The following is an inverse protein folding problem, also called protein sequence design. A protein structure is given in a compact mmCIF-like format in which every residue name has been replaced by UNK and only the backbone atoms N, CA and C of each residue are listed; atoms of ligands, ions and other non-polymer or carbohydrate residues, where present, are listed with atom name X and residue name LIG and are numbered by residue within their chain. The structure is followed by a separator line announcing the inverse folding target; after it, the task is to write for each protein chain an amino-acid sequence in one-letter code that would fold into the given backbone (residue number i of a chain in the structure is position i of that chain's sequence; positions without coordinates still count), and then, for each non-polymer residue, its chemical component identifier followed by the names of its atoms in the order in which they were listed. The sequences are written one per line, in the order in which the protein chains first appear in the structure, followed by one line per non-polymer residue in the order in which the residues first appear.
data_IF_850747766516
#
_entry.id   IF_850747766516
#
_cell.length_a   1.000
_cell.length_b   1.000
_cell.length_c   1.000
_cell.angle_alpha   90.00
_cell.angle_beta   90.00
_cell.angle_gamma   90.00
#
_symmetry.space_group_name_H-M   'P 1'
#
loop_
_entity.id
_entity.type
_entity.pdbx_description
1 polymer ?
#
# COMPACT_ATOMS: atom_id res chain seq x y z
N UNK A 1 -25.00 69.97 17.27
CA UNK A 1 -25.39 68.95 17.19
C UNK A 1 -25.09 68.34 16.41
N UNK A 2 -24.16 66.86 16.60
CA UNK A 2 -23.19 65.97 16.35
C UNK A 2 -23.78 64.90 16.44
N UNK A 3 -24.20 64.20 15.00
CA UNK A 3 -24.59 62.42 15.13
C UNK A 3 -23.21 61.83 15.37
N UNK A 4 -22.68 61.20 16.38
CA UNK A 4 -21.61 59.73 16.32
C UNK A 4 -22.59 58.71 15.61
N UNK A 5 -21.89 58.16 14.31
CA UNK A 5 -22.11 56.95 13.95
C UNK A 5 -21.42 56.26 14.09
N UNK A 6 -21.84 54.70 15.24
CA UNK A 6 -21.09 53.65 15.63
C UNK A 6 -20.83 52.73 14.28
N UNK A 7 -19.81 52.54 14.07
CA UNK A 7 -18.86 51.78 13.34
C UNK A 7 -19.02 50.50 13.65
N UNK A 8 -19.59 49.14 14.04
CA UNK A 8 -19.67 47.93 13.74
C UNK A 8 -18.76 47.34 13.39
N UNK A 9 -17.83 46.78 13.67
CA UNK A 9 -16.46 46.11 13.44
C UNK A 9 -17.12 44.75 12.74
N UNK A 10 -17.69 44.06 12.07
CA UNK A 10 -18.15 42.61 12.17
C UNK A 10 -16.46 42.08 11.90
N UNK A 11 -15.95 41.26 13.32
CA UNK A 11 -14.96 40.51 12.85
C UNK A 11 -15.47 39.17 12.46
N UNK A 12 -15.36 38.18 11.29
CA UNK A 12 -15.51 37.05 10.84
C UNK A 12 -14.41 36.36 10.92
N UNK A 13 -14.65 35.16 12.41
CA UNK A 13 -13.64 34.25 12.44
C UNK A 13 -14.03 33.19 11.51
N UNK A 14 -12.97 33.33 10.82
CA UNK A 14 -13.05 32.25 9.79
C UNK A 14 -12.78 30.88 10.28
N UNK A 15 -13.87 30.01 10.92
CA UNK A 15 -13.35 28.78 11.46
C UNK A 15 -13.02 27.79 10.09
N UNK A 16 -11.86 27.62 10.58
CA UNK A 16 -10.22 26.44 9.99
C UNK A 16 -11.06 25.42 10.35
N UNK A 17 -11.96 24.64 9.13
CA UNK A 17 -12.20 23.39 9.08
C UNK A 17 -10.97 22.68 9.14
N UNK A 18 -10.88 21.78 10.55
CA UNK A 18 -10.13 20.65 10.95
C UNK A 18 -10.51 19.54 9.66
N UNK A 19 -9.83 19.18 8.48
CA UNK A 19 -10.61 18.10 7.94
C UNK A 19 -10.65 16.57 9.08
N UNK A 20 -11.56 16.35 9.29
CA UNK A 20 -11.64 14.86 9.71
C UNK A 20 -10.76 14.00 8.61
N UNK A 21 -9.86 13.41 9.73
CA UNK A 21 -9.10 12.06 8.40
C UNK A 21 -10.00 10.88 8.53
N UNK A 22 -11.00 10.78 7.18
CA UNK A 22 -11.92 10.26 6.88
C UNK A 22 -11.14 8.14 7.21
N UNK A 23 -12.15 7.85 7.90
CA UNK A 23 -12.18 6.57 7.85
C UNK A 23 -11.01 5.94 6.61
N UNK A 24 -10.37 4.78 6.91
CA UNK A 24 -8.97 3.92 5.89
C UNK A 24 -10.07 2.82 5.72
N UNK A 25 -10.93 2.69 6.05
CA UNK A 25 -11.47 1.30 6.32
C UNK A 25 -11.08 0.54 7.26
N UNK A 26 -10.31 -1.02 6.43
CA UNK A 26 -9.56 -2.20 7.41
C UNK A 26 -8.46 -1.17 7.73
N UNK A 27 -7.61 -0.41 7.39
CA UNK A 27 -6.65 -0.04 7.56
C UNK A 27 -6.58 1.14 8.34
N UNK A 28 -5.63 1.23 9.50
CA UNK A 28 -5.43 2.33 11.30
C UNK A 28 -4.80 3.72 10.48
N UNK A 29 -3.69 3.31 9.20
CA UNK A 29 -2.85 4.57 9.10
C UNK A 29 -2.68 4.74 7.51
N UNK A 30 -1.89 5.76 7.33
CA UNK A 30 -1.79 5.91 6.30
C UNK A 30 -0.67 7.09 5.56
N UNK A 31 0.95 6.72 5.27
CA UNK A 31 1.70 7.89 5.07
C UNK A 31 3.00 7.59 3.92
N UNK A 32 3.51 8.52 3.81
CA UNK A 32 4.81 7.90 2.89
C UNK A 32 5.91 7.22 4.00
N UNK A 33 6.65 6.39 3.29
CA UNK A 33 8.09 5.85 3.75
C UNK A 33 9.35 6.65 2.97
N UNK A 34 9.83 6.96 3.54
CA UNK A 34 11.28 7.19 2.82
C UNK A 34 11.63 8.75 2.48
N UNK A 35 10.32 9.65 3.04
CA UNK A 35 10.62 10.74 2.30
C UNK A 35 10.25 11.51 0.69
N UNK A 36 9.69 10.71 0.05
CA UNK A 36 9.37 11.14 -1.19
C UNK A 36 8.95 13.03 -1.47
N UNK A 37 8.94 13.18 -2.92
CA UNK A 37 9.86 14.98 -2.57
C UNK A 37 7.85 15.10 -3.17
N UNK A 38 6.73 14.44 -3.25
CA UNK A 38 5.95 14.76 -3.53
C UNK A 38 4.95 13.80 -2.40
N UNK A 39 4.01 14.62 -1.64
CA UNK A 39 3.58 13.73 -0.57
C UNK A 39 1.89 12.74 -0.86
N UNK A 40 2.46 11.93 -0.72
CA UNK A 40 1.06 11.19 -1.43
C UNK A 40 -0.42 11.00 -0.36
N UNK A 41 -0.78 10.54 -0.52
CA UNK A 41 -2.82 10.32 -0.17
C UNK A 41 -3.17 9.17 -0.26
N UNK A 42 -4.68 8.89 1.09
CA UNK A 42 -5.25 8.07 0.54
C UNK A 42 -6.53 8.20 1.24
N UNK A 43 -7.97 7.56 0.30
CA UNK A 43 -9.08 8.01 0.47
C UNK A 43 -9.67 6.56 0.73
N UNK A 44 -10.53 6.39 1.50
CA UNK A 44 -11.84 5.19 1.44
C UNK A 44 -13.03 5.75 1.30
N UNK A 45 -13.30 5.04 0.38
CA UNK A 45 -14.75 5.57 0.42
C UNK A 45 -16.19 4.32 0.29
N UNK A 46 -17.07 4.64 1.01
CA UNK A 46 -17.35 3.59 1.84
C UNK A 46 -18.57 2.91 1.78
N UNK A 47 -18.91 3.75 0.41
CA UNK A 47 -20.19 3.59 -0.60
C UNK A 47 -19.77 2.39 -1.49
N UNK A 48 -18.36 2.48 -2.07
CA UNK A 48 -17.96 1.55 -3.14
C UNK A 48 -16.78 0.37 -2.11
N UNK A 49 -15.90 0.53 -1.29
CA UNK A 49 -15.49 -0.05 -0.87
C UNK A 49 -14.17 -0.23 -1.49
N UNK A 50 -13.98 0.91 -2.09
CA UNK A 50 -12.81 1.36 -2.65
C UNK A 50 -12.07 2.14 -2.14
N UNK A 51 -10.32 1.96 -1.97
CA UNK A 51 -9.18 2.72 -1.74
C UNK A 51 -9.10 3.36 -2.91
N UNK A 52 -8.71 4.85 -2.70
CA UNK A 52 -8.20 5.45 -3.76
C UNK A 52 -6.25 6.00 -3.53
N UNK A 53 -5.69 5.15 -3.96
CA UNK A 53 -4.06 5.53 -3.08
C UNK A 53 -3.49 6.77 -4.16
N UNK A 54 -2.99 7.94 -4.13
CA UNK A 54 -1.70 8.66 -4.69
C UNK A 54 -0.91 7.85 -4.09
N UNK A 55 0.48 8.10 -4.64
CA UNK A 55 1.85 7.68 -4.55
C UNK A 55 2.42 8.38 -5.66
N UNK A 56 3.63 9.09 -4.72
CA UNK A 56 5.08 8.78 -5.56
C UNK A 56 6.02 8.16 -5.06
N UNK A 57 7.38 8.65 -5.46
CA UNK A 57 8.70 8.19 -4.91
C UNK A 57 9.52 7.38 -5.66
N UNK A 58 10.75 7.05 -6.09
CA UNK A 58 12.05 6.83 -6.59
C UNK A 58 11.80 5.20 -7.31
N UNK A 59 11.99 4.54 -6.07
CA UNK A 59 11.30 3.26 -5.77
C UNK A 59 11.08 2.46 -4.63
N UNK A 60 10.33 1.21 -4.72
CA UNK A 60 10.30 0.11 -3.95
C UNK A 60 11.63 -0.75 -4.28
N UNK A 61 12.80 -0.53 -3.70
CA UNK A 61 14.14 -1.38 -4.63
C UNK A 61 15.22 -0.56 -3.97
N UNK A 62 16.44 -2.00 -4.35
CA UNK A 62 17.53 -1.67 -2.96
C UNK A 62 17.48 -1.91 -1.79
N UNK A 63 18.39 -0.80 -1.31
CA UNK A 63 18.53 -0.68 0.24
C UNK A 63 17.33 0.40 1.28
N UNK A 64 17.01 1.41 -0.19
CA UNK A 64 15.66 2.25 0.60
C UNK A 64 14.83 2.15 -0.62
N UNK A 65 13.85 2.34 0.32
CA UNK A 65 12.28 2.39 -0.39
C UNK A 65 11.48 4.29 -0.27
N UNK A 66 10.55 4.70 -1.37
CA UNK A 66 9.90 5.76 -1.49
C UNK A 66 8.56 5.41 -2.22
N UNK A 67 7.95 5.60 -1.39
CA UNK A 67 6.10 5.10 -1.54
C UNK A 67 5.50 5.89 -0.73
N UNK A 68 4.18 5.67 -1.35
CA UNK A 68 2.70 5.76 -0.12
C UNK A 68 2.38 4.79 -0.01
N UNK A 69 2.16 4.32 1.47
CA UNK A 69 1.52 3.32 2.32
C UNK A 69 0.43 3.38 3.11
N UNK A 70 -0.61 2.50 3.19
CA UNK A 70 -1.95 2.48 3.42
C UNK A 70 -1.73 1.32 4.57
N UNK A 71 -1.97 0.85 6.17
CA UNK A 71 -1.49 -0.30 6.81
C UNK A 71 -2.49 -0.42 7.99
N UNK A 72 -1.93 -1.36 8.52
CA UNK A 72 -2.46 -1.75 10.16
C UNK A 72 -1.20 -2.81 10.06
N UNK A 73 -1.39 -2.96 11.72
CA UNK A 73 -0.57 -3.80 12.42
C UNK A 73 -1.39 -5.24 12.34
N UNK A 74 -0.36 -6.15 12.12
CA UNK A 74 -1.06 -7.33 12.20
C UNK A 74 0.04 -8.66 12.66
N UNK A 75 -0.32 -9.82 13.44
CA UNK A 75 0.57 -10.70 14.01
C UNK A 75 0.42 -12.39 13.73
N UNK A 76 1.27 -13.18 13.26
CA UNK A 76 1.09 -14.27 13.14
C UNK A 76 0.81 -14.33 11.28
N UNK A 77 0.05 -16.07 11.45
CA UNK A 77 0.06 -16.67 9.75
C UNK A 77 -1.63 -15.62 9.26
N UNK A 78 -1.66 -14.46 8.53
CA UNK A 78 -2.67 -13.51 7.33
C UNK A 78 -2.31 -14.06 6.12
N UNK A 79 -3.33 -13.69 5.26
CA UNK A 79 -3.81 -13.38 4.05
C UNK A 79 -4.09 -12.14 3.22
N UNK A 80 -3.84 -11.48 3.02
CA UNK A 80 -4.12 -10.24 2.19
C UNK A 80 -4.59 -10.46 0.97
N UNK A 81 -5.65 -9.65 0.40
CA UNK A 81 -6.03 -9.95 -1.27
C UNK A 81 -6.51 -8.16 -1.23
N UNK A 82 -6.05 -7.85 -2.77
CA UNK A 82 -6.74 -6.66 -3.60
C UNK A 82 -6.91 -7.11 -4.73
N UNK A 83 -7.78 -6.71 -5.46
CA UNK A 83 -7.92 -6.25 -6.86
C UNK A 83 -7.47 -4.79 -7.33
N UNK A 84 -6.91 -4.60 -8.03
CA UNK A 84 -5.71 -3.50 -8.33
C UNK A 84 -6.38 -2.85 -10.06
N UNK A 85 -6.11 -1.23 -9.73
CA UNK A 85 -5.81 -0.67 -11.23
C UNK A 85 -5.28 0.64 -11.50
N UNK A 86 -4.28 0.77 -11.95
CA UNK A 86 -3.69 2.00 -12.23
C UNK A 86 -4.13 3.16 -12.93
N UNK A 87 -4.48 4.25 -12.30
CA UNK A 87 -5.07 5.34 -12.84
C UNK A 87 -4.48 6.44 -13.94
N UNK A 88 -4.75 6.48 -15.41
CA UNK A 88 -3.58 7.68 -16.48
C UNK A 88 -2.39 6.55 -16.53
N UNK A 89 -1.39 7.39 -17.30
CA UNK A 89 -0.38 6.75 -18.00
C UNK A 89 1.18 7.51 -16.41
N UNK A 90 1.84 6.42 -16.74
CA UNK A 90 2.99 7.33 -15.66
C UNK A 90 4.05 6.29 -16.08
N UNK A 91 5.30 5.73 -15.50
CA UNK A 91 6.39 5.08 -15.72
C UNK A 91 6.45 3.36 -15.79
N UNK A 92 6.63 2.58 -16.51
CA UNK A 92 6.66 1.65 -16.68
C UNK A 92 7.07 0.42 -15.89
N UNK A 93 8.44 1.16 -14.64
CA UNK A 93 8.35 0.41 -13.48
C UNK A 93 7.33 0.81 -12.58
N UNK A 94 6.98 2.24 -12.26
CA UNK A 94 5.99 2.43 -11.18
C UNK A 94 5.00 1.00 -10.88
N UNK A 95 4.86 1.04 -9.13
CA UNK A 95 4.74 -0.41 -8.70
C UNK A 95 3.75 0.11 -7.51
N UNK A 96 2.47 -0.91 -7.89
CA UNK A 96 1.28 -1.13 -6.91
C UNK A 96 0.81 -2.25 -6.72
N UNK A 97 0.66 -2.66 -5.43
CA UNK A 97 0.38 -3.67 -4.76
C UNK A 97 0.00 -4.02 -3.24
N UNK A 98 0.38 -5.30 -2.66
CA UNK A 98 0.01 -5.59 -1.49
C UNK A 98 1.32 -5.74 -1.06
N UNK A 99 1.83 -5.26 0.06
CA UNK A 99 3.11 -5.42 0.98
C UNK A 99 2.61 -5.56 2.27
N UNK A 100 3.78 -6.25 2.98
CA UNK A 100 3.99 -6.73 4.53
C UNK A 100 5.65 -6.30 4.79
N UNK A 101 5.62 -5.40 5.99
CA UNK A 101 7.10 -4.62 6.18
C UNK A 101 7.28 -4.82 7.94
N UNK A 102 8.51 -5.08 8.37
CA UNK A 102 8.60 -4.89 9.52
C UNK A 102 8.02 -3.43 10.17
N UNK A 103 8.74 -2.53 9.64
CA UNK A 103 8.76 -1.15 10.67
C UNK A 103 7.82 -0.04 9.21
N UNK A 104 8.18 1.30 9.69
CA UNK A 104 8.23 2.03 8.83
C UNK A 104 9.65 2.83 8.07
N UNK A 105 10.36 2.47 8.38
CA UNK A 105 11.73 2.67 8.32
C UNK A 105 12.26 2.47 6.54
N UNK A 106 12.12 3.53 5.57
CA UNK A 106 12.54 3.24 4.58
C UNK A 106 13.67 2.06 4.11
N UNK A 107 14.60 1.44 5.26
CA UNK A 107 15.22 0.37 4.85
C UNK A 107 14.71 -1.13 5.48
N UNK A 108 13.64 -1.14 5.93
CA UNK A 108 13.04 -2.40 6.57
C UNK A 108 12.97 -3.68 5.69
N UNK A 109 12.97 -4.62 6.54
CA UNK A 109 13.11 -5.96 5.88
C UNK A 109 11.20 -5.92 5.28
N UNK A 110 10.80 -6.48 4.03
CA UNK A 110 9.32 -6.20 3.86
C UNK A 110 9.35 -7.75 2.53
N UNK A 111 8.22 -8.00 2.20
CA UNK A 111 8.01 -8.96 1.06
C UNK A 111 7.00 -8.01 0.11
N UNK A 112 6.65 -7.85 -1.01
CA UNK A 112 5.33 -7.64 -1.41
C UNK A 112 4.98 -8.36 -2.91
N UNK A 113 4.18 -8.40 -2.94
CA UNK A 113 3.38 -8.58 -4.46
C UNK A 113 2.89 -7.29 -5.14
N UNK A 114 3.38 -7.00 -6.34
CA UNK A 114 3.20 -5.95 -6.98
C UNK A 114 2.88 -5.99 -7.99
N UNK A 115 2.62 -4.94 -8.92
CA UNK A 115 2.72 -4.92 -10.20
C UNK A 115 2.91 -4.02 -10.87
N UNK A 116 3.78 -3.73 -11.92
CA UNK A 116 4.51 -2.57 -12.72
C UNK A 116 3.46 -2.09 -13.45
N UNK A 117 3.91 -0.80 -13.94
CA UNK A 117 2.64 0.19 -14.84
C UNK A 117 3.05 -0.72 -16.25
N UNK A 118 4.26 -1.29 -16.52
CA UNK A 118 4.09 -2.21 -17.68
C UNK A 118 2.86 -3.39 -17.93
N UNK A 119 2.56 -3.46 -16.69
CA UNK A 119 1.52 -4.76 -16.03
C UNK A 119 2.26 -6.22 -15.79
N UNK A 120 4.00 -5.96 -15.23
CA UNK A 120 4.65 -7.59 -15.02
C UNK A 120 4.29 -7.17 -13.31
N UNK A 121 3.89 -8.57 -13.35
CA UNK A 121 3.63 -8.69 -11.43
C UNK A 121 5.11 -9.16 -11.20
N UNK A 122 5.35 -8.86 -9.73
CA UNK A 122 6.59 -9.38 -9.08
C UNK A 122 6.34 -10.04 -7.46
N UNK A 123 7.01 -10.46 -7.34
CA UNK A 123 6.97 -10.85 -5.47
C UNK A 123 8.57 -10.03 -5.53
N UNK A 124 8.50 -9.15 -4.81
CA UNK A 124 9.97 -8.50 -4.22
C UNK A 124 9.94 -8.48 -2.58
N UNK A 125 10.90 -8.82 -2.23
CA UNK A 125 11.96 -8.97 -0.91
C UNK A 125 12.64 -8.06 -0.57
N UNK A 126 13.13 -7.72 0.65
CA UNK A 126 14.24 -7.50 1.89
C UNK A 126 14.11 -8.30 2.58
N UNK A 127 15.29 -9.16 2.97
CA UNK A 127 14.97 -10.25 3.83
C UNK A 127 15.53 -10.12 5.32
N UNK A 128 16.53 -8.74 5.39
CA UNK A 128 16.78 -7.73 6.66
C UNK A 128 16.70 -6.46 6.26
N UNK A 129 16.45 -5.91 7.39
CA UNK A 129 16.41 -4.06 7.38
C UNK A 129 18.30 -4.16 6.49
N UNK A 130 18.02 -2.83 5.57
CA UNK A 130 19.46 -1.93 5.42
C UNK A 130 19.55 -3.05 3.95
N UNK A 131 19.70 -4.05 3.99
CA UNK A 131 20.04 -5.28 2.49
C UNK A 131 19.60 -5.05 1.47
N UNK A 132 19.63 -5.72 0.22
CA UNK A 132 19.52 -5.35 -1.11
C UNK A 132 17.89 -6.08 -1.46
N UNK A 133 17.41 -5.77 -2.03
CA UNK A 133 16.04 -6.20 -2.53
C UNK A 133 16.13 -7.19 -3.37
N UNK A 134 15.90 -8.16 -3.53
CA UNK A 134 15.37 -9.10 -4.69
C UNK A 134 14.09 -9.30 -5.03
N UNK A 135 13.97 -10.27 -6.36
CA UNK A 135 13.05 -10.54 -6.93
C UNK A 135 12.74 -11.57 -7.51
N UNK A 136 11.32 -11.71 -7.82
CA UNK A 136 10.64 -13.02 -8.64
C UNK A 136 9.68 -11.76 -10.26
N UNK A 137 10.46 -11.78 -11.07
CA UNK A 137 9.33 -11.30 -12.04
C UNK A 137 9.14 -11.89 -12.75
N UNK A 138 7.24 -12.18 -13.30
CA UNK A 138 6.85 -13.03 -14.63
C UNK A 138 7.13 -11.92 -15.73
N UNK A 139 7.14 -12.63 -17.14
CA UNK A 139 6.84 -11.77 -18.38
C UNK A 139 5.30 -11.18 -18.22
N UNK A 140 4.94 -10.61 -18.39
CA UNK A 140 3.89 -10.29 -18.87
C UNK A 140 3.14 -9.25 -19.43
N UNK A 141 1.89 -8.73 -20.42
CA UNK A 141 1.04 -8.73 -21.71
C UNK A 141 0.49 -7.63 -21.42
N UNK A 142 0.78 -6.32 -20.40
CA UNK A 142 0.14 -5.56 -20.99
C UNK A 142 -0.77 -4.91 -19.62
N UNK A 143 -1.29 -3.26 -19.71
CA UNK A 143 -2.18 -3.06 -18.82
C UNK A 143 -3.64 -3.86 -18.45
N UNK A 144 -3.98 -3.73 -16.98
CA UNK A 144 -5.16 -4.18 -16.79
C UNK A 144 -5.77 -4.07 -15.72
N UNK A 145 -7.01 -4.99 -15.16
CA UNK A 145 -7.17 -4.78 -13.68
C UNK A 145 -6.78 -6.46 -13.08
N UNK A 146 -6.01 -6.18 -11.80
CA UNK A 146 -4.55 -6.93 -11.56
C UNK A 146 -5.18 -7.42 -10.38
N UNK A 147 -5.50 -8.97 -9.99
CA UNK A 147 -5.31 -9.75 -8.20
C UNK A 147 -4.26 -9.73 -7.99
N UNK A 148 -4.03 -9.50 -6.79
CA UNK A 148 -3.53 -9.88 -5.96
C UNK A 148 -3.68 -10.82 -4.44
N UNK A 149 -3.03 -11.61 -4.13
CA UNK A 149 -3.20 -12.21 -2.78
C UNK A 149 -1.61 -12.36 -2.57
N UNK A 150 -1.41 -12.24 -0.99
CA UNK A 150 -0.22 -12.57 -0.51
C UNK A 150 -0.62 -13.24 1.02
N UNK A 151 -0.15 -14.65 0.94
CA UNK A 151 -0.46 -15.16 2.37
C UNK A 151 0.84 -15.24 2.75
N UNK A 152 0.94 -15.45 4.31
CA UNK A 152 2.09 -15.17 5.46
C UNK A 152 2.01 -16.72 6.28
N UNK A 153 2.79 -17.75 6.40
CA UNK A 153 2.89 -18.76 7.00
C UNK A 153 3.62 -18.89 7.65
N UNK A 154 3.91 -18.70 8.63
CA UNK A 154 5.32 -18.50 9.90
C UNK A 154 6.49 -17.30 9.14
N UNK A 155 7.58 -18.14 8.42
CA UNK A 155 8.50 -16.99 8.09
C UNK A 155 7.99 -16.95 6.27
N UNK A 156 7.30 -17.96 5.52
CA UNK A 156 7.28 -18.40 4.40
C UNK A 156 6.04 -16.96 3.61
N UNK A 157 6.35 -16.56 2.69
CA UNK A 157 5.41 -15.72 2.15
C UNK A 157 5.28 -16.11 0.38
N UNK A 158 3.99 -16.26 0.27
CA UNK A 158 3.37 -17.20 -1.22
C UNK A 158 2.70 -15.59 -1.41
N UNK A 159 3.05 -16.03 -2.78
CA UNK A 159 2.10 -14.48 -3.91
C UNK A 159 1.50 -15.17 -5.18
N UNK A 160 -0.07 -14.65 -5.15
CA UNK A 160 -0.41 -15.53 -6.00
C UNK A 160 -1.09 -13.91 -6.68
N UNK A 161 -1.31 -14.22 -7.96
CA UNK A 161 -1.93 -13.28 -8.88
C UNK A 161 -3.14 -14.40 -10.03
N UNK A 162 -4.09 -12.58 -10.62
CA UNK A 162 -4.99 -13.32 -10.98
C UNK A 162 -5.24 -12.23 -12.33
N UNK A 163 -5.47 -11.83 -13.31
CA UNK A 163 -6.26 -10.69 -14.24
C UNK A 163 -7.33 -11.29 -14.96
N UNK A 164 -7.78 -9.55 -14.92
CA UNK A 164 -9.19 -9.74 -15.79
C UNK A 164 -10.25 -10.34 -14.88
N UNK A 165 -10.39 -10.64 -13.86
CA UNK A 165 -11.39 -11.81 -13.24
C UNK A 165 -11.18 -13.19 -12.99
N UNK A 166 -9.98 -13.31 -13.88
CA UNK A 166 -9.16 -14.55 -14.19
C UNK A 166 -8.54 -15.34 -12.60
N UNK A 167 -8.55 -16.65 -12.32
CA UNK A 167 -8.21 -17.56 -11.21
C UNK A 167 -7.11 -16.99 -10.57
N UNK A 168 -6.82 -16.93 -9.40
CA UNK A 168 -6.03 -16.60 -8.47
C UNK A 168 -5.15 -18.08 -8.19
N UNK A 169 -3.60 -18.10 -8.86
CA UNK A 169 -2.93 -18.70 -9.08
C UNK A 169 -1.57 -18.45 -7.72
N UNK A 170 -1.11 -19.56 -7.51
CA UNK A 170 0.05 -19.51 -6.77
C UNK A 170 1.63 -19.28 -7.33
N UNK A 171 2.46 -18.34 -7.46
CA UNK A 171 3.39 -18.01 -8.80
C UNK A 171 4.93 -18.35 -8.18
N UNK A 172 4.86 -17.68 -6.88
CA UNK A 172 6.17 -17.50 -6.22
C UNK A 172 6.28 -17.87 -4.97
N UNK A 173 7.02 -18.25 -3.82
CA UNK A 173 7.30 -17.97 -2.56
C UNK A 173 8.71 -17.48 -2.14
N UNK A 174 8.62 -16.68 -1.03
CA UNK A 174 9.91 -16.26 -0.44
C UNK A 174 9.68 -16.60 0.68
N UNK A 175 11.26 -17.02 1.48
CA UNK A 175 10.90 -16.38 3.25
C UNK A 175 11.48 -14.98 3.49
N UNK A 176 11.47 -14.50 4.95
CA UNK A 176 11.20 -13.63 5.48
C UNK A 176 11.05 -13.81 6.94
N UNK A 177 11.98 -13.79 7.60
CA UNK A 177 11.60 -13.43 9.12
C UNK A 177 11.40 -11.78 9.60
N UNK A 178 10.33 -12.15 10.17
CA UNK A 178 9.90 -11.13 10.88
C UNK A 178 10.38 -11.24 12.07
N UNK A 179 9.61 -10.25 13.19
CA UNK A 179 9.94 -10.33 14.65
C UNK A 179 8.62 -9.48 15.29
N UNK A 180 8.05 -10.61 15.58
CA UNK A 180 6.67 -9.56 16.30
C UNK A 180 5.48 -9.39 15.50
N UNK A 181 4.81 -8.19 15.82
CA UNK A 181 3.59 -7.90 14.73
C UNK A 181 4.60 -7.51 13.18
N UNK A 182 3.64 -7.30 12.51
CA UNK A 182 4.06 -6.45 11.08
C UNK A 182 3.00 -5.43 10.45
N UNK A 183 3.65 -4.85 9.55
CA UNK A 183 2.62 -3.97 9.11
C UNK A 183 2.50 -4.50 7.53
N UNK A 184 0.68 -4.86 7.62
CA UNK A 184 0.08 -5.16 6.42
C UNK A 184 -0.47 -4.37 6.04
N UNK A 185 -0.63 -4.28 4.38
CA UNK A 185 -1.66 -3.09 3.53
C UNK A 185 -1.19 -2.62 2.40
N UNK A 186 -1.37 -1.73 1.50
CA UNK A 186 -1.18 -1.24 0.06
C UNK A 186 -0.22 -0.31 -0.18
N UNK A 187 0.22 -0.69 -1.09
CA UNK A 187 1.59 -0.13 -1.58
C UNK A 187 1.56 0.91 -2.92
N UNK A 188 1.92 1.81 -2.86
CA UNK A 188 1.81 2.71 -4.67
C UNK A 188 3.69 4.26 -4.57
N UNK A 189 3.74 3.47 -5.58
CA UNK A 189 4.61 4.07 -6.40
C UNK A 189 5.08 4.74 -7.56
N UNK A 190 5.79 5.71 -7.67
CA UNK A 190 5.36 6.38 -9.42
C UNK A 190 6.68 5.85 -10.05
N UNK A 191 7.66 5.06 -9.20
CA UNK A 191 9.02 5.00 -10.14
C UNK A 191 9.69 6.11 -10.66
N UNK A 192 9.20 8.03 -9.81
CA UNK A 192 9.66 8.70 -10.43
C UNK A 192 9.86 9.78 -9.42
N UNK A 193 10.94 10.29 -9.40
CA UNK A 193 10.88 11.53 -8.37
C UNK A 193 9.78 12.82 -7.89
N UNK A 194 9.61 13.62 -8.88
CA UNK A 194 9.12 14.54 -9.56
C UNK A 194 7.48 14.08 -10.15
N UNK A 195 6.66 13.30 -10.27
CA UNK A 195 5.63 12.61 -10.28
C UNK A 195 4.79 11.40 -9.29
N UNK A 196 3.69 12.07 -9.61
CA UNK A 196 2.97 11.16 -8.38
C UNK A 196 2.11 9.86 -9.54
N UNK A 197 1.62 8.66 -9.89
CA UNK A 197 0.90 7.96 -9.74
C UNK A 197 -0.62 7.70 -8.90
N UNK A 198 -1.52 7.61 -9.26
CA UNK A 198 -3.18 7.17 -8.58
C UNK A 198 -3.67 5.98 -8.62
N UNK A 199 -3.63 5.06 -7.90
CA UNK A 199 -4.16 3.60 -7.99
C UNK A 199 -5.35 3.59 -7.44
N UNK A 200 -6.53 2.77 -7.63
CA UNK A 200 -7.51 2.28 -7.30
C UNK A 200 -7.75 0.49 -7.03
N UNK A 201 -7.96 0.40 -5.28
CA UNK A 201 -8.37 -0.78 -5.41
C UNK A 201 -9.46 -1.11 -4.36
N UNK A 202 -10.36 -2.12 -4.85
CA UNK A 202 -10.87 -2.92 -3.98
C UNK A 202 -11.07 -4.09 -3.90
N UNK A 203 -11.99 -4.79 -3.33
CA UNK A 203 -12.22 -6.36 -2.72
C UNK A 203 -10.84 -6.56 -1.73
N UNK A 204 -10.72 -5.82 -1.28
CA UNK A 204 -9.58 -5.57 0.11
C UNK A 204 -9.66 -6.56 1.21
N UNK A 205 -9.27 -7.10 1.61
CA UNK A 205 -9.14 -8.18 2.76
C UNK A 205 -8.10 -7.84 3.68
N UNK A 206 -8.05 -8.11 4.93
CA UNK A 206 -7.00 -8.78 5.95
C UNK A 206 -7.07 -9.63 6.62
N UNK A 207 -7.31 -10.69 6.50
CA UNK A 207 -7.41 -12.16 7.21
C UNK A 207 -6.71 -12.83 8.12
N UNK A 208 -6.30 -12.66 9.69
CA UNK A 208 -5.97 -13.69 10.00
C UNK A 208 -6.44 -14.99 10.18
N UNK A 209 -5.13 -16.00 9.82
CA UNK A 209 -5.44 -17.08 9.96
C UNK A 209 -4.98 -18.02 11.06
N UNK A 210 -5.92 -18.65 11.53
CA UNK A 210 -6.27 -19.38 12.99
C UNK A 210 -5.14 -20.37 13.22
N UNK A 211 -4.37 -20.02 14.34
CA UNK A 211 -3.03 -21.16 14.61
C UNK A 211 -3.82 -22.40 14.32
N UNK A 212 -3.01 -23.53 13.51
CA UNK A 212 -3.02 -24.61 13.52
C UNK A 212 -3.49 -25.53 15.08
N UNK A 213 -4.66 -25.95 15.13
CA UNK A 213 -5.44 -26.60 16.70
C UNK A 213 -3.83 -27.84 16.43
N UNK A 214 -3.03 -27.92 17.59
CA UNK A 214 -2.55 -28.98 18.54
C UNK A 214 -3.36 -30.34 18.38
N UNK A 215 -3.24 -31.15 17.09
CA UNK A 215 -3.46 -32.58 17.01
C UNK A 215 -3.60 -33.16 18.30
N UNK A 216 -4.18 -33.04 19.30
CA UNK A 216 -4.02 -34.32 20.35
C UNK A 216 -3.49 -35.22 20.62
N UNK A 217 -2.53 -35.64 20.92
CA UNK A 217 -1.43 -36.83 21.00
C UNK A 217 -2.24 -37.86 21.74
#
# INVERSE_FOLDING_TARGET
MATLRDLLCLCAVSASAFGQSGSLGIFTNSGDIGRPAIQGSAAFDRATGQYRITGSGANIWGKQDQFQYVWRAISGNFTVTATLRFLGQGADHRKAGIMVRQSLDSDAAYADVVFHGSGMPALQWRSRKGEETNAFDLPFDGPGTYQAKLVRTGVKIYMYFGRNGGELREIAHTEVTFSGPVLAGLAVCSHQADASDTVVFSDVSVEAQAAPVPKAQ
#
